data_IF_612552433269
#
_entry.id   IF_612552433269
#
_cell.length_a   1.000
_cell.length_b   1.000
_cell.length_c   1.000
_cell.angle_alpha   90.00
_cell.angle_beta   90.00
_cell.angle_gamma   90.00
#
_symmetry.space_group_name_H-M   'P 1'
#
loop_
_entity.id
_entity.type
_entity.pdbx_description
1 polymer ?
#
# COMPACT_ATOMS: atom_id res chain seq x y z
N UNK A 1 -0.87 22.00 -8.23
CA UNK A 1 0.52 21.82 -8.75
C UNK A 1 0.55 20.22 -9.16
N UNK A 2 0.75 19.63 -9.86
CA UNK A 2 0.61 17.86 -10.39
C UNK A 2 1.39 17.84 -9.52
N UNK A 3 0.91 16.30 -9.32
CA UNK A 3 1.51 15.87 -7.80
C UNK A 3 0.80 15.76 -6.71
N UNK A 4 -0.30 16.68 -6.94
CA UNK A 4 -0.50 17.21 -5.38
C UNK A 4 -1.88 16.00 -4.93
N UNK A 5 -1.69 15.55 -3.48
CA UNK A 5 -2.75 15.15 -3.17
C UNK A 5 -4.30 15.90 -3.21
N UNK A 6 -5.02 15.36 -4.02
CA UNK A 6 -6.45 16.15 -3.90
C UNK A 6 -7.57 15.55 -2.88
N UNK A 7 -7.57 13.98 -2.73
CA UNK A 7 -8.41 12.83 -1.95
C UNK A 7 -7.57 12.28 -1.50
N UNK A 8 -7.98 11.98 -0.21
CA UNK A 8 -7.67 10.95 0.44
C UNK A 8 -8.93 10.06 0.57
N UNK A 9 -9.24 8.68 0.80
CA UNK A 9 -10.17 7.92 0.83
C UNK A 9 -10.11 6.11 1.82
N UNK A 10 -10.15 6.29 3.05
CA UNK A 10 -9.87 5.14 3.47
C UNK A 10 -11.11 4.34 3.55
N UNK A 11 -11.32 2.66 3.35
CA UNK A 11 -11.98 1.90 4.19
C UNK A 11 -11.21 1.02 4.99
N UNK A 12 -11.83 0.50 6.25
CA UNK A 12 -11.59 -0.67 6.83
C UNK A 12 -10.40 -0.29 6.98
N UNK A 13 -9.30 0.76 7.46
CA UNK A 13 -7.90 0.35 7.72
C UNK A 13 -7.66 1.11 8.95
N UNK A 14 -6.82 0.50 10.08
CA UNK A 14 -6.57 0.33 11.15
C UNK A 14 -7.37 0.91 12.52
N UNK A 15 -7.72 2.17 12.50
CA UNK A 15 -8.68 3.52 13.06
C UNK A 15 -9.95 3.29 12.80
N UNK A 16 -9.83 3.57 11.39
CA UNK A 16 -11.19 3.96 10.70
C UNK A 16 -11.34 3.16 10.14
N UNK A 17 -13.22 3.05 10.11
CA UNK A 17 -13.92 2.42 9.31
C UNK A 17 -14.39 2.87 7.54
N UNK A 18 -14.72 4.43 7.69
CA UNK A 18 -14.32 5.17 6.78
C UNK A 18 -13.83 6.45 6.59
N UNK A 19 -13.25 7.18 5.73
CA UNK A 19 -12.27 8.58 6.36
C UNK A 19 -12.28 9.12 4.72
N UNK A 20 -12.65 9.90 4.23
CA UNK A 20 -12.56 10.92 3.02
C UNK A 20 -12.45 12.19 3.34
N UNK A 21 -11.22 12.99 3.11
CA UNK A 21 -10.67 13.95 3.20
C UNK A 21 -10.30 14.68 2.04
N UNK A 22 -9.72 15.96 1.34
CA UNK A 22 -9.57 16.97 0.52
C UNK A 22 -8.66 18.12 1.40
N UNK A 23 -7.27 17.42 0.99
CA UNK A 23 -6.41 18.33 1.51
C UNK A 23 -6.26 19.64 1.05
N UNK A 24 -6.07 20.85 1.79
CA UNK A 24 -6.01 21.60 1.16
C UNK A 24 -4.14 22.29 0.26
N UNK A 25 -4.10 23.34 -0.33
CA UNK A 25 -2.98 23.80 -0.81
C UNK A 25 -1.96 23.50 -0.12
N UNK A 26 -0.58 23.54 -0.11
CA UNK A 26 0.70 23.39 0.71
C UNK A 26 0.44 22.71 1.73
N UNK A 27 0.32 23.29 2.79
CA UNK A 27 0.92 23.03 4.25
C UNK A 27 -0.98 22.19 5.07
N UNK A 28 -0.94 21.01 5.27
CA UNK A 28 -1.87 20.50 5.34
C UNK A 28 -1.51 19.48 7.11
N UNK A 29 -2.27 20.76 8.24
CA UNK A 29 -1.86 20.07 9.72
C UNK A 29 -2.83 18.92 10.30
N UNK A 30 -2.29 17.92 10.56
CA UNK A 30 -3.75 16.59 11.57
C UNK A 30 -3.10 16.90 12.46
N UNK A 31 -4.12 17.05 13.46
CA UNK A 31 -4.40 17.03 14.44
C UNK A 31 -5.22 16.50 15.52
N UNK A 32 -5.20 15.89 16.44
CA UNK A 32 -5.81 15.21 17.44
C UNK A 32 -4.98 14.47 18.90
N UNK A 33 -6.23 13.99 19.88
CA UNK A 33 -5.46 13.18 20.72
C UNK A 33 -4.84 12.20 20.36
N UNK A 34 -4.10 11.44 21.30
CA UNK A 34 -3.67 10.14 21.29
C UNK A 34 -4.26 9.04 20.93
N UNK A 35 -4.26 8.60 20.09
CA UNK A 35 -5.31 7.15 19.35
C UNK A 35 -6.06 7.74 18.52
N UNK A 36 -6.24 9.10 18.23
CA UNK A 36 -7.35 9.53 17.03
C UNK A 36 -6.90 9.12 15.59
N UNK A 37 -6.16 8.25 15.62
CA UNK A 37 -5.99 7.94 13.82
C UNK A 37 -4.98 8.61 13.49
N UNK A 38 -3.96 9.75 13.85
CA UNK A 38 -3.32 10.37 12.57
C UNK A 38 -1.89 10.06 11.89
N UNK A 39 -1.64 8.89 12.91
CA UNK A 39 -0.06 8.11 12.73
C UNK A 39 -0.85 7.26 11.35
N UNK A 40 -2.22 6.46 11.35
CA UNK A 40 -2.57 6.16 10.51
C UNK A 40 -3.05 6.30 9.75
N UNK A 41 -3.62 8.00 9.31
CA UNK A 41 -3.50 8.52 8.55
C UNK A 41 -2.20 8.35 7.55
N UNK A 42 -1.06 8.75 7.91
CA UNK A 42 0.49 9.02 7.57
C UNK A 42 0.66 7.93 6.62
N UNK A 43 0.35 6.62 7.51
CA UNK A 43 0.73 5.10 7.27
C UNK A 43 -0.36 4.75 5.87
N UNK A 44 -1.14 5.04 6.03
CA UNK A 44 -2.27 5.25 4.83
C UNK A 44 -2.21 5.80 3.55
N UNK A 45 -1.31 7.37 3.75
CA UNK A 45 -0.53 7.45 2.36
C UNK A 45 0.34 7.43 1.68
N UNK A 46 1.83 6.73 2.72
CA UNK A 46 2.41 6.14 2.60
C UNK A 46 2.81 4.43 1.82
N UNK A 47 1.64 3.81 2.66
CA UNK A 47 0.78 2.41 1.86
C UNK A 47 0.59 3.07 0.58
N UNK A 48 -0.69 3.72 0.27
CA UNK A 48 -1.03 3.85 -0.85
C UNK A 48 -0.65 4.38 -1.85
N UNK A 49 0.55 5.09 -1.92
CA UNK A 49 2.15 5.19 -2.73
C UNK A 49 2.96 4.50 -2.36
N UNK A 50 2.24 2.88 -2.71
CA UNK A 50 3.36 1.96 -2.72
C UNK A 50 4.89 2.07 -1.92
N UNK A 51 4.85 2.60 -0.95
CA UNK A 51 5.67 2.83 0.48
C UNK A 51 5.64 1.37 1.15
N UNK A 52 7.01 0.91 1.50
CA UNK A 52 7.47 -0.10 2.42
C UNK A 52 7.05 -0.05 3.72
N UNK A 53 6.19 -1.13 4.33
CA UNK A 53 5.60 -1.43 5.27
C UNK A 53 6.82 -1.70 6.19
N UNK A 54 8.27 -1.66 6.02
CA UNK A 54 9.08 -1.79 7.28
C UNK A 54 9.19 -0.05 7.37
N UNK A 55 9.24 0.49 6.39
CA UNK A 55 9.72 1.80 6.95
C UNK A 55 8.54 2.70 7.95
N UNK A 56 6.96 2.07 8.08
CA UNK A 56 6.07 2.93 8.63
C UNK A 56 6.19 2.34 10.29
N UNK A 57 7.00 1.36 10.64
CA UNK A 57 7.61 0.75 11.74
C UNK A 57 6.21 0.35 12.41
N UNK A 58 5.20 0.27 11.61
CA UNK A 58 4.33 -1.33 12.68
C UNK A 58 4.49 -2.51 11.96
N UNK A 59 5.39 -3.10 11.28
CA UNK A 59 5.56 -4.47 10.69
C UNK A 59 6.12 -4.73 9.30
N UNK A 60 6.23 -6.03 8.53
CA UNK A 60 7.23 -5.89 7.81
C UNK A 60 5.53 -6.66 6.30
N UNK A 61 4.29 -6.61 7.11
CA UNK A 61 3.30 -7.35 6.47
C UNK A 61 1.89 -6.23 6.42
N UNK A 62 1.04 -6.48 5.02
CA UNK A 62 0.40 -5.30 4.62
C UNK A 62 -1.12 -5.40 5.32
N UNK A 63 -0.86 -6.48 5.61
CA UNK A 63 -2.55 -7.05 6.08
C UNK A 63 -2.62 -6.44 7.89
N UNK A 64 -1.77 -6.08 8.29
CA UNK A 64 -1.49 -5.21 9.40
C UNK A 64 -2.13 -3.86 9.63
N UNK A 65 -2.33 -3.37 8.12
CA UNK A 65 -3.14 -2.37 8.31
C UNK A 65 -4.70 -2.15 8.27
N UNK A 66 -5.13 -3.62 7.57
CA UNK A 66 -6.55 -3.99 7.69
C UNK A 66 -6.82 -3.94 8.95
N UNK A 67 -8.25 -3.03 9.49
CA UNK A 67 -8.77 -2.84 10.88
C UNK A 67 -9.19 -4.34 11.77
N UNK A 68 -9.12 -3.90 12.73
CA UNK A 68 -9.53 -5.50 13.35
C UNK A 68 -10.56 -5.95 13.11
N UNK A 69 -10.86 -6.87 13.24
CA UNK A 69 -11.92 -7.73 12.98
C UNK A 69 -12.65 -7.94 11.57
N UNK A 70 -12.04 -6.95 10.57
CA UNK A 70 -12.25 -6.78 9.42
C UNK A 70 -11.64 -7.66 7.94
N UNK A 71 -12.07 -8.57 7.11
CA UNK A 71 -11.07 -9.08 6.48
C UNK A 71 -10.53 -8.58 4.98
N UNK A 72 -10.67 -6.87 4.85
CA UNK A 72 -10.45 -6.28 3.78
C UNK A 72 -10.44 -4.85 4.16
N UNK A 73 -9.79 -4.14 3.22
CA UNK A 73 -9.84 -2.70 3.44
C UNK A 73 -9.21 -2.40 2.41
N UNK A 74 -8.98 -0.72 2.07
CA UNK A 74 -8.74 -0.50 1.27
C UNK A 74 -7.87 1.21 1.15
N UNK A 75 -6.98 1.57 0.92
CA UNK A 75 -6.29 3.44 0.33
C UNK A 75 -6.84 3.47 -0.62
N UNK A 76 -7.18 4.67 -1.02
CA UNK A 76 -7.54 5.22 -2.44
C UNK A 76 -6.87 6.99 -1.98
N UNK A 77 -6.03 7.17 -2.67
CA UNK A 77 -5.79 8.43 -2.96
C UNK A 77 -5.66 8.99 -4.52
N UNK A 78 -6.39 10.01 -4.48
CA UNK A 78 -6.16 11.01 -5.75
C UNK A 78 -5.36 12.26 -5.86
N UNK A 79 -4.49 12.01 -7.33
CA UNK A 79 -3.56 12.77 -7.23
C UNK A 79 -3.53 14.09 -8.46
N UNK A 80 -3.36 15.02 -8.60
CA UNK A 80 -3.42 16.30 -9.25
C UNK A 80 -2.10 15.61 -10.75
N UNK A 81 -3.28 15.60 -11.90
CA UNK A 81 -2.16 15.24 -13.21
C UNK A 81 -1.46 16.59 -13.38
N UNK A 82 -0.68 16.35 -14.46
CA UNK A 82 0.14 17.79 -15.39
C UNK A 82 -1.40 18.71 -15.70
N UNK A 83 -2.61 18.67 -15.84
CA UNK A 83 -3.51 19.35 -16.38
C UNK A 83 -4.35 19.63 -15.10
N UNK A 84 -4.87 20.93 -14.73
CA UNK A 84 -6.08 21.08 -13.95
C UNK A 84 -7.25 19.71 -13.97
N UNK A 85 -7.78 19.26 -15.23
CA UNK A 85 -8.83 18.46 -15.50
C UNK A 85 -8.38 16.79 -15.32
N UNK A 86 -7.06 16.74 -15.18
CA UNK A 86 -6.75 15.28 -15.43
C UNK A 86 -5.94 14.65 -14.07
N UNK A 87 -6.82 14.16 -13.10
CA UNK A 87 -6.56 13.37 -12.39
C UNK A 87 -6.12 11.79 -12.24
N UNK A 88 -5.07 11.67 -11.48
CA UNK A 88 -4.89 9.98 -11.06
C UNK A 88 -5.05 9.35 -10.32
N UNK A 89 -5.75 8.47 -9.98
CA UNK A 89 -6.52 8.02 -8.44
C UNK A 89 -5.86 6.51 -8.60
N UNK A 90 -4.56 6.17 -7.37
CA UNK A 90 -4.56 4.94 -7.13
C UNK A 90 -5.11 4.41 -6.06
N UNK A 91 -5.08 3.30 -6.01
CA UNK A 91 -6.13 2.49 -5.15
C UNK A 91 -5.22 0.99 -4.90
N UNK A 92 -5.04 1.04 -3.54
CA UNK A 92 -4.53 -0.25 -2.80
C UNK A 92 -5.14 -1.08 -2.03
N UNK A 93 -6.10 -2.25 -2.35
CA UNK A 93 -6.68 -3.16 -1.51
C UNK A 93 -6.06 -3.77 -0.78
N UNK A 94 -6.33 -4.14 0.66
CA UNK A 94 -5.23 -4.88 1.07
C UNK A 94 -6.17 -6.05 2.26
N UNK A 95 -5.44 -7.10 2.52
CA UNK A 95 -6.67 -8.28 2.74
C UNK A 95 -5.97 -8.92 4.14
N UNK A 96 -6.81 -9.24 5.33
CA UNK A 96 -5.86 -9.81 6.34
C UNK A 96 -4.87 -10.86 5.62
N UNK A 97 -3.91 -11.34 6.54
CA UNK A 97 -3.02 -12.13 6.24
C UNK A 97 -3.71 -13.94 6.42
N UNK A 98 -4.76 -13.74 7.09
CA UNK A 98 -5.49 -15.55 7.22
C UNK A 98 -5.88 -15.74 6.33
N UNK A 99 -6.48 -15.01 5.13
CA UNK A 99 -7.30 -15.41 3.91
C UNK A 99 -5.98 -15.75 2.88
N UNK A 100 -5.19 -15.37 2.57
CA UNK A 100 -4.48 -15.21 1.27
C UNK A 100 -3.27 -16.51 1.50
N UNK A 101 -2.54 -16.80 2.59
CA UNK A 101 -2.01 -17.51 2.55
C UNK A 101 -2.91 -18.77 2.64
N UNK A 102 -3.59 -18.91 3.55
CA UNK A 102 -4.65 -20.53 3.00
C UNK A 102 -5.05 -20.51 2.08
N UNK A 103 -5.93 -19.66 1.46
CA UNK A 103 -6.40 -19.70 0.16
C UNK A 103 -5.05 -20.23 -1.09
N UNK A 104 -4.10 -19.97 -1.14
CA UNK A 104 -2.71 -20.12 -1.85
C UNK A 104 -2.40 -21.91 -1.96
N UNK A 105 -2.44 -21.58 -0.20
CA UNK A 105 -2.09 -23.51 -0.05
C UNK A 105 -3.45 -23.98 -0.45
N UNK A 106 -4.98 -24.04 -0.04
CA UNK A 106 -5.65 -24.88 -0.12
C UNK A 106 -6.16 -24.76 -1.70
N UNK A 107 -5.98 -23.77 -2.82
CA UNK A 107 -5.76 -23.79 -4.46
C UNK A 107 -4.35 -24.59 -4.47
N UNK A 108 -3.42 -24.77 -4.18
CA UNK A 108 -2.48 -25.71 -4.13
C UNK A 108 -1.49 -24.41 -5.34
N UNK A 109 -1.48 -23.41 -4.73
CA UNK A 109 -0.41 -22.54 -6.18
C UNK A 109 0.60 -22.05 -5.23
N UNK A 110 1.52 -22.64 -6.17
CA UNK A 110 2.90 -22.61 -6.41
C UNK A 110 3.79 -20.92 -6.38
N UNK A 111 3.42 -20.14 -5.55
CA UNK A 111 3.39 -18.84 -5.69
C UNK A 111 5.13 -18.74 -5.77
N UNK A 112 6.25 -19.30 -5.44
CA UNK A 112 7.27 -19.52 -5.51
C UNK A 112 8.20 -19.80 -6.75
N UNK A 113 6.81 -20.57 -7.66
CA UNK A 113 7.75 -20.61 -8.95
C UNK A 113 7.38 -19.33 -10.11
N UNK A 114 6.54 -18.53 -9.59
CA UNK A 114 6.23 -17.62 -10.52
C UNK A 114 6.87 -16.49 -10.36
N UNK A 115 7.79 -16.11 -9.28
CA UNK A 115 8.93 -15.35 -8.64
C UNK A 115 10.61 -15.51 -9.03
N UNK A 116 10.50 -16.73 -9.61
CA UNK A 116 11.53 -17.47 -10.35
C UNK A 116 12.03 -16.71 -11.04
N UNK A 117 11.54 -15.89 -12.27
CA UNK A 117 12.19 -15.08 -13.21
C UNK A 117 12.86 -14.28 -13.01
N UNK A 118 12.84 -13.18 -11.87
CA UNK A 118 13.76 -12.58 -12.02
C UNK A 118 15.51 -13.16 -10.89
N UNK A 119 15.40 -14.43 -11.06
CA UNK A 119 16.44 -15.28 -10.36
C UNK A 119 17.40 -15.89 -12.27
N UNK A 120 16.23 -15.96 -12.71
CA UNK A 120 16.70 -16.49 -13.91
C UNK A 120 17.57 -15.80 -14.95
N UNK A 121 17.10 -13.98 -14.78
CA UNK A 121 17.93 -13.33 -15.53
C UNK A 121 19.35 -13.15 -14.50
N UNK A 122 19.02 -12.97 -13.36
CA UNK A 122 20.82 -12.60 -12.67
C UNK A 122 21.35 -14.07 -12.76
N UNK A 123 21.25 -14.98 -12.89
CA UNK A 123 22.06 -16.81 -13.39
C UNK A 123 22.19 -16.60 -14.39
N UNK A 124 21.51 -16.35 -15.55
CA UNK A 124 22.37 -16.47 -16.92
C UNK A 124 23.55 -15.54 -17.16
N UNK A 125 23.38 -14.30 -16.58
CA UNK A 125 24.65 -13.65 -16.58
C UNK A 125 25.97 -13.67 -15.84
N UNK A 126 25.56 -14.04 -14.55
CA UNK A 126 26.46 -14.59 -13.97
C UNK A 126 27.50 -16.27 -14.05
N UNK A 127 26.35 -16.64 -14.86
CA UNK A 127 27.57 -17.54 -16.06
C UNK A 127 27.83 -17.82 -17.02
N UNK A 128 27.84 -16.64 -17.95
CA UNK A 128 28.18 -15.99 -19.18
C UNK A 128 29.42 -15.26 -18.74
N UNK A 129 29.67 -14.93 -17.77
CA UNK A 129 30.84 -13.79 -17.04
C UNK A 129 31.92 -14.27 -16.61
N UNK A 130 31.16 -15.63 -16.00
CA UNK A 130 32.80 -16.90 -15.80
C UNK A 130 33.49 -17.64 -16.56
N UNK A 131 33.32 -17.32 -18.24
CA UNK A 131 34.30 -17.74 -18.79
C UNK A 131 35.34 -16.49 -19.15
N UNK A 132 35.97 -16.11 -18.16
CA UNK A 132 37.69 -15.19 -18.81
C UNK A 132 38.37 -15.44 -17.28
#
# INVERSE_FOLDING_TARGET
MPGSILEIELCNFMTFDYLKCKPGPRLNLVIGPNGSGKSSLVCAIALGLCGEPKLLGRGTRIGLYVKREEEEGHVKITLRGDNKENHITIMRNIVAKKDVADTIQRFNIQVNNLTQSSYMVSKRLAQTLNVL
#
